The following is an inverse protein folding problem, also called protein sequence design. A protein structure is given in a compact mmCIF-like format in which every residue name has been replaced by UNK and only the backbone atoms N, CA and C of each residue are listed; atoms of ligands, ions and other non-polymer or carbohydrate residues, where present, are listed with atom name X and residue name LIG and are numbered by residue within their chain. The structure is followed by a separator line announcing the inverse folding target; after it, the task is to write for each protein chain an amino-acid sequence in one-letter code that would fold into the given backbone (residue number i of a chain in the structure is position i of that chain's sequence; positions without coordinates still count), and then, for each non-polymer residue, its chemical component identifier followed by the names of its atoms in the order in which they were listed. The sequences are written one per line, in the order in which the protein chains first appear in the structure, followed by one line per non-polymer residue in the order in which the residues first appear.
data_IF_138415475088
#
_entry.id   IF_138415475088
#
_cell.length_a   1.000
_cell.length_b   1.000
_cell.length_c   1.000
_cell.angle_alpha   90.00
_cell.angle_beta   90.00
_cell.angle_gamma   90.00
#
_symmetry.space_group_name_H-M   'P 1'
#
loop_
_entity.id
_entity.type
_entity.pdbx_description
1 polymer ?
#
# COMPACT_ATOMS: atom_id res chain seq x y z
N UNK A 1 -4.07 1.41 -6.82
CA UNK A 1 -3.11 1.92 -5.86
C UNK A 1 -2.03 1.12 -5.63
N UNK A 2 -0.48 2.18 -5.30
CA UNK A 2 0.42 0.74 -4.87
C UNK A 2 0.63 1.66 -3.26
N UNK A 3 0.91 1.10 -2.67
CA UNK A 3 0.39 1.39 -0.91
C UNK A 3 2.30 0.80 -0.22
N UNK A 4 2.65 1.95 0.26
CA UNK A 4 3.97 1.72 0.66
C UNK A 4 4.05 1.22 1.79
N UNK A 5 4.85 0.21 2.42
CA UNK A 5 4.76 -0.15 3.57
C UNK A 5 6.10 -0.66 4.52
N UNK A 6 6.51 -1.22 6.01
CA UNK A 6 7.49 -1.29 6.06
C UNK A 6 7.02 -2.51 7.36
N UNK A 7 7.74 -3.77 7.00
CA UNK A 7 7.03 -4.70 8.54
C UNK A 7 7.48 -4.11 9.92
N UNK A 8 8.58 -3.55 9.78
CA UNK A 8 9.05 -2.79 11.00
C UNK A 8 8.27 -1.86 11.60
N UNK A 9 7.27 -1.10 10.91
CA UNK A 9 6.13 0.27 10.95
C UNK A 9 5.08 0.01 11.33
N UNK A 10 5.07 0.24 13.07
CA UNK A 10 3.79 0.25 13.99
C UNK A 10 2.32 0.84 13.04
N UNK A 11 2.47 1.90 12.16
CA UNK A 11 1.11 2.32 12.01
C UNK A 11 1.03 1.27 10.29
N UNK A 12 1.69 1.05 9.78
CA UNK A 12 1.86 0.02 8.69
C UNK A 12 1.12 -1.41 8.89
N UNK A 13 1.83 -1.94 10.37
CA UNK A 13 1.38 -3.18 10.91
C UNK A 13 -0.43 -2.63 11.09
N UNK A 14 -0.61 -2.01 11.51
CA UNK A 14 -1.80 -1.47 12.52
C UNK A 14 -3.32 -1.41 11.14
N UNK A 15 -2.66 -0.66 9.89
CA UNK A 15 -3.30 -0.74 9.02
C UNK A 15 -3.74 -2.07 7.75
N UNK A 16 -2.47 -3.74 8.36
CA UNK A 16 -2.44 -4.31 7.29
C UNK A 16 -3.80 -5.39 7.51
N UNK A 17 -4.31 -5.39 8.62
CA UNK A 17 -5.69 -6.22 8.14
C UNK A 17 -6.74 -5.19 7.30
N UNK A 18 -7.01 -4.13 7.65
CA UNK A 18 -7.42 -3.57 6.55
C UNK A 18 -7.68 -3.50 4.71
N UNK A 19 -5.89 -3.55 4.81
CA UNK A 19 -5.41 -3.77 3.67
C UNK A 19 -6.01 -4.90 3.13
N UNK A 20 -5.96 -6.23 3.56
CA UNK A 20 -5.80 -7.38 3.15
C UNK A 20 -7.60 -7.51 3.02
N UNK A 21 -8.53 -6.94 3.72
CA UNK A 21 -10.13 -6.79 3.78
C UNK A 21 -10.57 -6.05 2.11
N UNK A 22 -9.58 -5.11 2.05
CA UNK A 22 -9.92 -4.20 0.88
C UNK A 22 -9.06 -4.90 -0.25
N UNK A 23 -8.11 -5.52 -0.30
CA UNK A 23 -7.82 -6.72 -1.42
C UNK A 23 -8.91 -7.54 -2.13
N UNK A 24 -9.48 -7.80 -0.36
CA UNK A 24 -10.71 -8.70 -1.09
C UNK A 24 -11.76 -8.48 -1.34
N UNK A 25 -11.94 -7.04 -1.00
CA UNK A 25 -13.79 -6.77 -1.33
C UNK A 25 -13.44 -5.76 -2.24
N UNK A 26 -12.50 -5.28 -2.90
CA UNK A 26 -12.54 -4.25 -3.81
C UNK A 26 -11.91 -3.76 -4.89
N UNK A 27 -11.74 -5.71 -5.69
CA UNK A 27 -10.72 -6.08 -6.57
C UNK A 27 -11.71 -5.82 -7.54
N UNK A 28 -12.92 -5.19 -7.65
CA UNK A 28 -13.38 -4.89 -9.25
C UNK A 28 -13.50 -3.16 -9.47
N UNK A 29 -12.93 -2.45 -8.24
CA UNK A 29 -13.14 -1.21 -8.38
C UNK A 29 -11.58 -0.73 -8.35
N UNK A 30 -10.58 -1.66 -7.97
CA UNK A 30 -8.88 -1.27 -7.71
C UNK A 30 -8.19 -2.05 -7.21
N UNK A 31 -7.07 -2.02 -7.87
CA UNK A 31 -5.98 -3.11 -7.83
C UNK A 31 -5.57 -3.03 -6.51
N UNK A 32 -4.91 -3.21 -5.42
CA UNK A 32 -4.36 -3.11 -4.68
C UNK A 32 -3.03 -3.33 -4.09
N UNK A 33 -1.41 -2.75 -4.93
CA UNK A 33 -0.26 -3.43 -4.95
C UNK A 33 0.28 -2.84 -3.90
N UNK A 34 1.24 -3.65 -2.81
CA UNK A 34 1.77 -3.12 -1.98
C UNK A 34 3.30 -3.48 -2.65
N UNK A 35 4.34 -2.21 -1.80
CA UNK A 35 5.52 -2.26 -2.13
C UNK A 35 6.10 -2.08 -0.21
N UNK A 36 6.76 -3.42 -0.21
CA UNK A 36 6.99 -3.65 0.79
C UNK A 36 8.68 -3.09 1.11
N UNK A 37 8.95 -2.47 1.89
CA UNK A 37 10.71 -2.29 2.25
C UNK A 37 10.73 -3.59 3.62
N UNK A 38 12.29 -3.18 3.59
CA UNK A 38 12.89 -4.21 4.68
C UNK A 38 13.01 -5.77 4.29
N UNK A 39 13.47 -6.59 5.40
CA UNK A 39 13.55 -8.27 4.62
C UNK A 39 12.57 -8.83 4.32
N UNK A 40 12.95 -9.56 2.98
CA UNK A 40 11.53 -10.16 2.37
C UNK A 40 11.23 -11.08 3.37
N UNK A 41 11.61 -11.81 4.36
CA UNK A 41 10.97 -13.09 4.66
C UNK A 41 9.71 -12.24 6.01
N UNK A 42 10.44 -11.09 6.58
CA UNK A 42 9.65 -10.14 7.77
C UNK A 42 8.00 -10.11 6.40
N UNK A 43 8.22 -9.39 5.27
CA UNK A 43 7.29 -8.84 4.32
C UNK A 43 6.48 -10.26 4.00
N UNK A 44 6.62 -11.34 3.78
CA UNK A 44 6.29 -12.79 3.50
C UNK A 44 5.15 -12.96 4.51
N UNK A 45 5.30 -13.09 5.80
CA UNK A 45 5.11 -12.99 6.93
C UNK A 45 3.87 -12.39 7.34
N UNK A 46 4.10 -11.14 7.12
CA UNK A 46 3.38 -10.40 7.44
C UNK A 46 2.00 -10.50 6.15
N UNK A 47 2.27 -11.00 4.78
CA UNK A 47 1.47 -11.26 3.78
C UNK A 47 0.69 -12.16 4.04
N UNK A 48 1.45 -13.41 4.71
CA UNK A 48 0.81 -14.97 5.22
C UNK A 48 -0.22 -14.60 6.21
N UNK A 49 -0.06 -13.77 7.12
CA UNK A 49 -1.14 -13.31 8.02
C UNK A 49 -2.56 -12.88 8.05
N UNK A 50 -1.91 -11.86 7.33
CA UNK A 50 -3.02 -10.99 6.75
C UNK A 50 -3.60 -11.32 5.58
N UNK A 51 -3.38 -12.31 4.50
CA UNK A 51 -4.01 -12.78 3.33
C UNK A 51 -3.68 -11.58 2.75
N UNK A 52 -2.53 -10.73 2.12
CA UNK A 52 -1.93 -10.03 1.72
C UNK A 52 -1.95 -10.61 0.38
N UNK A 53 -2.11 -9.79 -0.71
CA UNK A 53 -1.58 -10.56 -2.26
C UNK A 53 -1.06 -9.29 -3.02
N UNK A 54 -0.39 -9.36 -4.56
CA UNK A 54 0.22 -8.73 -4.89
C UNK A 54 1.47 -7.78 -4.07
N UNK A 55 2.31 -8.27 -3.45
CA UNK A 55 3.28 -7.76 -2.44
C UNK A 55 4.74 -7.85 -3.46
N UNK A 56 4.72 -6.98 -4.01
CA UNK A 56 6.78 -6.92 -4.31
C UNK A 56 7.32 -5.97 -3.05
N UNK A 57 8.46 -6.13 -3.50
CA UNK A 57 10.31 -5.80 -2.77
C UNK A 57 10.52 -4.56 -3.28
N UNK A 58 10.51 -3.54 -2.65
CA UNK A 58 11.85 -3.00 -2.96
C UNK A 58 13.29 -3.33 -1.99
N UNK A 59 14.90 -2.72 -2.09
CA UNK A 59 15.37 -3.21 -1.41
C UNK A 59 16.45 -1.45 -0.53
N UNK A 60 16.19 -1.04 -1.10
CA UNK A 60 16.62 0.65 -0.78
C UNK A 60 16.21 1.69 -1.44
N UNK A 61 14.79 1.45 -1.13
CA UNK A 61 13.77 2.94 -1.46
C UNK A 61 13.53 3.28 -2.40
N UNK A 62 14.30 2.64 -3.25
CA UNK A 62 13.86 3.01 -5.20
C UNK A 62 12.88 3.46 -5.86
N UNK A 63 11.51 2.44 -4.68
CA UNK A 63 10.05 2.95 -5.76
C UNK A 63 9.66 4.05 -4.99
N UNK A 64 9.92 4.15 -3.96
CA UNK A 64 9.80 4.95 -3.07
C UNK A 64 10.00 6.33 -3.26
N UNK A 65 11.63 6.27 -3.46
CA UNK A 65 12.02 7.71 -3.93
C UNK A 65 10.93 8.06 -5.40
N UNK A 66 11.26 7.12 -6.41
CA UNK A 66 10.46 7.62 -7.58
C UNK A 66 9.07 7.98 -7.23
N UNK A 67 8.75 7.74 -6.43
CA UNK A 67 7.21 8.21 -6.04
C UNK A 67 7.26 9.32 -5.27
N UNK A 68 7.98 9.61 -4.94
CA UNK A 68 8.30 10.87 -3.71
C UNK A 68 7.65 10.65 -2.51
N UNK A 69 7.79 9.33 -1.96
CA UNK A 69 7.63 9.04 -0.45
C UNK A 69 8.32 9.00 0.33
N UNK A 70 8.66 9.89 1.40
CA UNK A 70 9.10 9.66 2.42
C UNK A 70 9.18 8.84 3.50
N UNK A 71 8.29 8.23 3.71
CA UNK A 71 7.72 7.34 5.06
C UNK A 71 6.68 6.50 4.50
N UNK A 72 6.40 5.41 6.15
CA UNK A 72 5.50 4.74 5.34
C UNK A 72 4.35 4.91 6.35
N UNK A 73 2.93 4.36 6.77
CA UNK A 73 2.61 3.50 5.26
C UNK A 73 2.30 5.03 4.57
N UNK A 74 2.18 4.99 3.58
CA UNK A 74 2.20 6.01 2.04
C UNK A 74 1.40 5.21 0.87
N UNK A 75 0.38 5.65 0.29
CA UNK A 75 -0.19 5.38 -0.97
C UNK A 75 -0.45 6.67 -1.96
N UNK A 76 -0.33 5.93 -3.43
CA UNK A 76 -0.78 7.02 -4.55
C UNK A 76 -1.68 6.00 -5.39
N UNK A 77 -2.44 6.57 -5.64
CA UNK A 77 -3.24 5.87 -6.91
C UNK A 77 -2.56 6.15 -8.32
N UNK A 78 -2.70 5.20 -8.73
CA UNK A 78 -1.88 4.89 -10.15
C UNK A 78 -3.53 4.16 -11.40
N UNK A 79 -3.38 5.10 -12.51
CA UNK A 79 -4.13 4.54 -13.39
C UNK A 79 -3.57 3.41 -14.24
N UNK A 80 -4.94 2.74 -15.16
CA UNK A 80 -3.89 1.67 -15.84
C UNK A 80 -2.62 1.47 -16.78
N UNK A 81 -3.05 3.25 -17.54
CA UNK A 81 -1.83 3.37 -18.06
C UNK A 81 -0.63 3.99 -17.56
N UNK A 82 -0.82 3.68 -16.12
CA UNK A 82 0.35 4.12 -15.46
C UNK A 82 0.52 5.75 -15.07
N UNK A 83 -0.09 6.07 -14.95
CA UNK A 83 -0.35 7.62 -14.38
C UNK A 83 -0.85 7.79 -13.24
N UNK A 84 0.36 8.35 -12.32
CA UNK A 84 -0.36 9.08 -10.88
C UNK A 84 -1.37 10.23 -11.08
N UNK A 85 -2.67 9.61 -10.60
CA UNK A 85 -3.90 10.50 -10.48
C UNK A 85 -4.43 11.01 -9.08
N UNK A 86 -3.58 10.43 -8.25
CA UNK A 86 -4.01 11.46 -6.90
C UNK A 86 -2.69 12.04 -5.93
N UNK A 87 -2.60 12.88 -5.23
CA UNK A 87 -2.15 13.39 -4.68
C UNK A 87 -1.23 11.76 -3.63
N UNK A 88 -0.37 12.39 -3.31
CA UNK A 88 0.62 11.25 -1.99
C UNK A 88 -0.74 11.17 -0.57
N UNK A 89 -0.93 10.32 -0.33
CA UNK A 89 -1.83 9.93 1.24
C UNK A 89 -0.86 9.53 2.01
N UNK A 90 0.03 10.35 3.16
CA UNK A 90 1.14 9.95 4.19
C UNK A 90 0.34 9.64 5.28
N UNK A 91 0.86 8.41 5.86
CA UNK A 91 0.03 7.69 7.05
C UNK A 91 -1.95 7.16 6.50
N UNK A 92 -2.05 6.64 7.40
CA UNK A 92 -2.88 5.59 7.67
C UNK A 92 -4.22 6.37 7.32
N UNK A 93 -4.39 6.98 8.42
CA UNK A 93 -5.33 8.47 8.31
C UNK A 93 -5.87 8.55 6.62
N UNK A 94 -4.87 8.87 6.25
CA UNK A 94 -4.84 9.91 4.68
C UNK A 94 -5.30 8.26 3.46
N UNK A 95 -4.57 7.43 4.24
CA UNK A 95 -4.89 6.39 3.27
C UNK A 95 -6.43 5.72 3.23
N UNK A 96 -7.19 5.61 4.71
CA UNK A 96 -8.60 5.38 4.65
C UNK A 96 -8.92 6.56 3.95
N UNK A 97 -9.09 7.23 4.08
CA UNK A 97 -9.69 8.80 3.64
C UNK A 97 -9.72 8.41 1.98
N UNK A 98 -8.47 8.27 1.19
CA UNK A 98 -8.39 7.73 0.03
C UNK A 98 -8.77 6.59 -0.87
N UNK A 99 -9.19 5.86 0.52
CA UNK A 99 -10.18 4.07 -0.25
C UNK A 99 -11.49 5.07 0.00
N UNK A 100 -12.14 5.70 1.24
CA UNK A 100 -13.04 6.17 1.22
C UNK A 100 -13.66 6.57 0.39
N UNK A 101 -13.25 7.34 -0.65
CA UNK A 101 -13.18 8.37 -1.55
C UNK A 101 -13.07 7.19 -3.13
N UNK A 102 -12.38 6.40 -3.56
CA UNK A 102 -12.52 5.20 -4.30
C UNK A 102 -13.83 4.90 -4.12
N UNK A 103 -14.19 4.57 -3.15
CA UNK A 103 -15.25 3.51 -2.80
C UNK A 103 -16.57 4.40 -3.20
N UNK A 104 -16.79 5.65 -3.13
CA UNK A 104 -17.58 7.02 -3.47
C UNK A 104 -18.01 7.02 -4.95
N UNK A 105 -17.35 6.76 -5.69
CA UNK A 105 -16.76 7.62 -7.10
C UNK A 105 -15.78 7.41 -7.87
#
# INVERSE_FOLDING_TARGET
MLLFTDPECGPCQALLPEVGRWQRERTKELEISLIGEGEPEKNRTQADEYGLTKVALQEDWEVSEAYGVMGTPSAVLVSPDGTVISPLAAGAEAIETLMRRVAEG
#
